data_IF_390276979674
#
_entry.id   IF_390276979674
#
_cell.length_a   1.000
_cell.length_b   1.000
_cell.length_c   1.000
_cell.angle_alpha   90.00
_cell.angle_beta   90.00
_cell.angle_gamma   90.00
#
_symmetry.space_group_name_H-M   'P 1'
#
loop_
_entity.id
_entity.type
_entity.pdbx_description
1 polymer ?
#
# COMPACT_ATOMS: atom_id res chain seq x y z
N UNK A 1 -2.11 12.86 -13.18
CA UNK A 1 -2.07 11.38 -11.92
C UNK A 1 -2.96 10.40 -12.41
N UNK A 2 -2.80 9.22 -12.41
CA UNK A 2 -3.65 8.08 -12.21
C UNK A 2 -4.67 7.95 -11.36
N UNK A 3 -6.27 7.54 -11.86
CA UNK A 3 -6.87 8.11 -10.68
C UNK A 3 -6.83 6.15 -9.59
N UNK A 4 -7.26 6.25 -8.51
CA UNK A 4 -7.09 5.19 -7.78
C UNK A 4 -8.42 4.00 -8.36
N UNK A 5 -9.26 4.50 -9.05
CA UNK A 5 -10.14 3.30 -9.69
C UNK A 5 -9.13 2.63 -11.18
N UNK A 6 -8.62 3.50 -11.57
CA UNK A 6 -7.66 3.27 -12.77
C UNK A 6 -6.16 2.51 -12.20
N UNK A 7 -5.53 2.44 -11.11
CA UNK A 7 -4.65 2.31 -10.55
C UNK A 7 -5.42 0.76 -10.06
N UNK A 8 -6.54 0.64 -9.64
CA UNK A 8 -6.93 -0.73 -8.80
C UNK A 8 -7.33 -1.95 -10.13
N UNK A 9 -8.30 -1.04 -11.22
CA UNK A 9 -8.83 -1.94 -12.36
C UNK A 9 -7.06 -2.26 -13.38
N UNK A 10 -6.46 -1.61 -13.71
CA UNK A 10 -4.57 -2.55 -13.84
C UNK A 10 -4.34 -3.63 -13.24
N UNK A 11 -4.48 -3.10 -11.90
CA UNK A 11 -4.18 -4.11 -10.88
C UNK A 11 -5.02 -5.24 -11.09
N UNK A 12 -6.01 -5.66 -10.63
CA UNK A 12 -6.86 -6.22 -11.18
C UNK A 12 -6.59 -7.41 -12.65
N UNK A 13 -6.55 -6.43 -13.85
CA UNK A 13 -6.65 -6.96 -15.51
C UNK A 13 -5.23 -7.81 -15.05
N UNK A 14 -4.36 -7.16 -14.03
CA UNK A 14 -3.03 -7.99 -14.27
C UNK A 14 -2.79 -8.58 -13.45
N UNK A 15 -3.51 -9.21 -12.85
CA UNK A 15 -3.61 -10.54 -11.79
C UNK A 15 -4.54 -11.39 -12.64
N UNK A 16 -5.46 -11.36 -13.30
CA UNK A 16 -5.67 -12.34 -14.45
C UNK A 16 -5.03 -12.80 -15.03
N UNK A 17 -4.04 -11.25 -15.95
CA UNK A 17 -3.13 -12.56 -16.92
C UNK A 17 -1.96 -12.81 -16.22
N UNK A 18 -1.62 -13.09 -15.22
CA UNK A 18 -0.98 -13.42 -14.35
C UNK A 18 -1.19 -15.38 -13.94
N UNK A 19 -2.66 -14.66 -13.67
CA UNK A 19 -3.81 -16.19 -13.25
C UNK A 19 -3.68 -17.16 -14.43
N UNK A 20 -4.27 -16.39 -15.30
CA UNK A 20 -3.96 -17.17 -16.94
C UNK A 20 -2.82 -17.97 -17.30
N UNK A 21 -1.56 -17.10 -17.23
CA UNK A 21 -0.72 -17.61 -17.37
C UNK A 21 0.39 -18.95 -16.58
N UNK A 22 0.00 -18.24 -15.07
CA UNK A 22 0.91 -19.66 -14.32
C UNK A 22 -0.19 -20.56 -13.64
N UNK A 23 -1.34 -20.59 -13.58
CA UNK A 23 -2.64 -21.17 -12.64
C UNK A 23 -3.54 -21.78 -13.77
N UNK A 24 -3.88 -21.10 -14.90
CA UNK A 24 -4.81 -22.05 -15.10
C UNK A 24 -4.74 -23.55 -16.14
N UNK A 25 -3.69 -23.23 -16.59
CA UNK A 25 -3.16 -24.77 -17.24
C UNK A 25 -2.82 -25.92 -15.75
N UNK A 26 -3.13 -25.89 -14.66
CA UNK A 26 -3.03 -26.66 -13.51
C UNK A 26 -4.30 -27.18 -12.76
N UNK A 27 -4.84 -27.66 -13.59
CA UNK A 27 -6.67 -27.97 -12.84
C UNK A 27 -7.06 -29.48 -12.24
N UNK A 28 -5.74 -29.98 -12.86
CA UNK A 28 -5.57 -31.69 -12.26
C UNK A 28 -5.36 -31.46 -10.70
N UNK A 29 -6.41 -31.75 -10.06
CA UNK A 29 -5.81 -32.18 -8.17
C UNK A 29 -4.99 -32.99 -8.01
N UNK A 30 -4.86 -34.05 -8.55
CA UNK A 30 -3.81 -35.08 -8.52
C UNK A 30 -2.41 -35.02 -9.42
N UNK A 31 -1.97 -33.41 -10.24
CA UNK A 31 -1.17 -33.23 -10.49
C UNK A 31 0.27 -33.39 -9.77
N UNK A 32 1.54 -33.67 -10.13
CA UNK A 32 2.57 -33.60 -9.25
C UNK A 32 3.28 -32.13 -8.69
N UNK A 33 3.25 -31.95 -7.67
CA UNK A 33 3.39 -30.37 -7.05
C UNK A 33 4.84 -29.89 -7.98
N UNK A 34 6.05 -30.92 -8.59
CA UNK A 34 7.11 -30.52 -8.92
C UNK A 34 6.75 -30.08 -10.63
N UNK A 35 5.23 -30.01 -11.24
CA UNK A 35 4.76 -29.75 -12.35
C UNK A 35 4.71 -27.93 -12.12
N UNK A 36 4.16 -27.83 -11.07
CA UNK A 36 3.26 -26.77 -11.37
C UNK A 36 4.07 -25.63 -10.20
N UNK A 37 4.94 -26.12 -9.07
CA UNK A 37 5.62 -25.43 -8.35
C UNK A 37 6.20 -24.01 -8.72
N UNK A 38 6.91 -23.93 -9.88
CA UNK A 38 7.43 -22.95 -10.35
C UNK A 38 6.35 -22.11 -10.60
N UNK A 39 5.53 -22.43 -11.43
CA UNK A 39 4.54 -21.12 -11.71
C UNK A 39 3.57 -20.99 -10.72
N UNK A 40 3.15 -21.46 -9.60
CA UNK A 40 2.62 -21.03 -8.37
C UNK A 40 3.50 -20.20 -7.95
N UNK A 41 4.95 -20.49 -7.78
CA UNK A 41 5.68 -19.59 -7.13
C UNK A 41 5.72 -17.86 -8.10
N UNK A 42 6.00 -18.02 -9.21
CA UNK A 42 6.13 -16.74 -10.21
C UNK A 42 4.46 -16.09 -10.27
N UNK A 43 3.27 -16.95 -9.97
CA UNK A 43 2.35 -16.30 -9.78
C UNK A 43 2.33 -15.46 -8.16
N UNK A 44 2.98 -15.82 -7.28
CA UNK A 44 2.71 -15.57 -5.93
C UNK A 44 3.13 -14.39 -6.12
N UNK A 45 5.23 -14.59 -6.65
CA UNK A 45 5.77 -13.14 -6.57
C UNK A 45 5.30 -12.08 -6.91
N UNK A 46 5.19 -11.85 -8.34
CA UNK A 46 4.38 -11.12 -9.12
C UNK A 46 3.75 -10.77 -8.83
N UNK A 47 2.16 -11.43 -8.02
CA UNK A 47 1.25 -10.80 -7.51
C UNK A 47 1.33 -9.88 -6.63
N UNK A 48 2.65 -10.47 -5.74
CA UNK A 48 2.91 -9.58 -4.32
C UNK A 48 3.89 -8.07 -4.56
N UNK A 49 4.29 -8.43 -5.86
CA UNK A 49 4.80 -6.78 -6.28
C UNK A 49 4.07 -6.07 -7.01
N UNK A 50 2.68 -6.65 -7.64
CA UNK A 50 1.80 -5.62 -8.20
C UNK A 50 1.33 -5.27 -6.67
N UNK A 51 0.63 -5.83 -5.64
CA UNK A 51 -0.07 -5.04 -4.69
C UNK A 51 1.14 -4.02 -3.77
N UNK A 52 2.10 -4.49 -4.15
CA UNK A 52 3.59 -3.63 -3.17
C UNK A 52 3.26 -1.89 -4.34
N UNK A 53 3.39 -1.89 -5.35
CA UNK A 53 3.19 -1.31 -6.17
C UNK A 53 1.69 -0.15 -5.83
N UNK A 54 0.53 -0.81 -6.24
CA UNK A 54 -0.94 -0.23 -6.13
C UNK A 54 -0.62 0.17 -4.23
N UNK A 55 -0.32 -0.21 -3.43
CA UNK A 55 -0.04 0.26 -2.06
C UNK A 55 0.62 1.76 -1.99
N UNK A 56 1.77 1.40 -2.70
CA UNK A 56 2.65 2.72 -3.15
C UNK A 56 1.97 3.97 -4.09
N UNK A 57 1.51 3.66 -4.81
CA UNK A 57 0.26 4.39 -4.93
C UNK A 57 -0.97 5.43 -4.54
N UNK A 58 -1.19 4.09 -3.99
CA UNK A 58 -3.02 4.89 -3.03
C UNK A 58 -1.76 5.74 -2.15
N UNK A 59 -0.72 5.47 -1.19
CA UNK A 59 -0.26 6.37 -0.39
C UNK A 59 0.37 7.70 -1.46
N UNK A 60 1.02 7.41 -1.95
CA UNK A 60 1.44 8.62 -3.08
C UNK A 60 0.26 9.73 -3.41
N UNK A 61 -0.97 9.05 -4.51
CA UNK A 61 -2.09 10.26 -4.33
C UNK A 61 -2.68 10.18 -3.08
N UNK A 62 -2.67 9.65 -1.89
CA UNK A 62 -3.00 10.38 -0.51
C UNK A 62 -2.50 11.30 0.12
N UNK A 63 -1.27 11.33 0.26
CA UNK A 63 -0.03 12.55 -0.26
C UNK A 63 -0.79 14.08 -0.79
N UNK A 64 -0.81 13.88 -1.92
CA UNK A 64 -1.34 14.63 -2.89
C UNK A 64 -2.58 15.45 -2.74
N UNK A 65 -3.98 14.17 -2.07
CA UNK A 65 -5.20 14.47 -2.08
C UNK A 65 -4.77 15.54 -0.62
N UNK A 66 -3.87 15.21 0.55
CA UNK A 66 -3.56 16.15 1.82
C UNK A 66 -3.06 17.50 1.41
N UNK A 67 -2.28 17.65 0.54
CA UNK A 67 -1.79 18.80 0.37
C UNK A 67 -3.01 19.45 -0.77
N UNK A 68 -3.51 19.29 -1.36
CA UNK A 68 -4.11 19.35 -2.33
C UNK A 68 -5.91 20.43 -1.76
N UNK A 69 -6.27 19.27 -0.66
CA UNK A 69 -7.39 19.88 0.06
C UNK A 69 -7.03 21.16 0.92
N UNK A 70 -5.38 21.32 1.50
CA UNK A 70 -5.40 22.17 2.48
C UNK A 70 -5.18 23.37 2.22
N UNK A 71 -4.68 23.72 0.85
CA UNK A 71 -4.33 24.51 -0.61
C UNK A 71 -6.22 25.38 -0.72
N UNK A 72 -6.62 24.21 -0.90
CA UNK A 72 -8.02 24.79 -1.40
C UNK A 72 -8.79 24.95 -0.01
N UNK A 73 -8.79 24.08 0.59
CA UNK A 73 -9.87 24.82 1.95
C UNK A 73 -9.00 25.65 3.32
N UNK A 74 -7.86 25.44 3.20
CA UNK A 74 -7.01 26.13 4.26
C UNK A 74 -7.45 25.32 5.69
N UNK A 75 -8.31 24.18 6.10
CA UNK A 75 -8.29 23.24 6.85
C UNK A 75 -7.21 22.39 7.07
N UNK A 76 -7.15 22.00 8.23
CA UNK A 76 -6.23 20.64 8.43
C UNK A 76 -7.04 19.31 8.56
N UNK A 77 -6.82 18.54 7.97
CA UNK A 77 -7.75 17.37 7.72
C UNK A 77 -7.18 16.34 8.95
N UNK A 78 -7.73 15.85 9.62
CA UNK A 78 -7.17 14.25 10.49
C UNK A 78 -6.00 13.41 9.85
N UNK A 79 -5.78 13.29 8.53
CA UNK A 79 -4.71 12.90 7.24
C UNK A 79 -3.56 13.55 7.48
N UNK A 80 -3.74 15.02 7.22
CA UNK A 80 -2.65 16.26 7.64
C UNK A 80 -2.43 16.70 8.70
N UNK A 81 -2.80 15.72 10.19
CA UNK A 81 -2.55 15.70 11.14
C UNK A 81 -1.67 14.36 11.31
N UNK A 82 -2.42 13.31 11.26
CA UNK A 82 -1.27 12.28 10.98
C UNK A 82 -0.27 12.29 10.72
N UNK A 83 0.09 12.71 8.93
CA UNK A 83 1.17 13.15 8.96
C UNK A 83 2.03 13.89 8.77
N UNK A 84 1.91 14.77 9.54
CA UNK A 84 2.56 15.98 10.48
C UNK A 84 3.29 15.45 11.71
N UNK A 85 2.22 14.88 12.48
CA UNK A 85 2.80 13.49 13.83
C UNK A 85 3.65 12.81 13.55
N UNK A 86 2.98 11.77 12.54
CA UNK A 86 4.01 10.52 12.61
C UNK A 86 5.19 10.68 11.81
N UNK A 87 5.45 12.06 11.05
CA UNK A 87 7.26 12.04 10.85
C UNK A 87 7.97 13.14 11.75
N UNK A 88 7.51 13.76 13.12
CA UNK A 88 7.79 13.82 13.73
C UNK A 88 8.24 15.45 13.80
N UNK A 89 7.07 15.94 13.20
CA UNK A 89 7.13 18.04 13.21
C UNK A 89 6.65 18.45 14.37
N UNK A 90 7.99 18.42 15.50
CA UNK A 90 8.00 18.73 16.74
C UNK A 90 8.97 20.18 16.70
N UNK A 91 8.90 21.02 15.80
CA UNK A 91 9.75 22.30 15.40
C UNK A 91 8.63 23.14 16.83
N UNK A 92 9.63 23.64 17.51
CA UNK A 92 9.59 24.68 18.06
C UNK A 92 9.63 26.13 17.43
N UNK A 93 8.46 26.73 17.73
CA UNK A 93 8.59 27.93 16.84
C UNK A 93 9.52 29.14 17.47
N UNK A 94 10.25 29.35 16.66
CA UNK A 94 11.30 30.47 17.00
C UNK A 94 10.58 32.11 16.89
N UNK A 95 10.73 32.58 18.35
CA UNK A 95 9.97 33.42 18.53
C UNK A 95 10.08 34.74 18.00
N UNK A 96 11.44 34.59 16.95
CA UNK A 96 11.69 35.94 16.10
C UNK A 96 11.50 35.83 14.63
N UNK A 97 10.75 34.72 14.25
CA UNK A 97 10.08 34.50 12.71
C UNK A 97 8.75 34.97 13.07
N UNK A 98 7.87 35.14 13.57
CA UNK A 98 7.06 35.49 13.77
C UNK A 98 6.07 37.15 13.99
N UNK A 99 6.28 37.63 12.75
CA UNK A 99 5.91 39.09 12.93
C UNK A 99 4.94 39.28 12.56
N UNK A 100 4.35 38.51 11.45
CA UNK A 100 2.92 38.61 11.24
C UNK A 100 1.95 37.59 10.85
N UNK A 101 0.79 37.86 11.35
CA UNK A 101 -0.34 36.90 11.09
C UNK A 101 -0.29 35.49 9.56
N UNK A 102 -0.62 36.71 8.60
CA UNK A 102 -0.71 35.67 7.43
C UNK A 102 0.45 35.20 7.21
N UNK A 103 1.80 34.56 7.78
CA UNK A 103 2.63 33.67 7.83
C UNK A 103 2.04 32.43 8.44
N UNK A 104 1.13 32.07 8.83
CA UNK A 104 0.94 30.61 9.65
C UNK A 104 0.15 29.41 8.46
N UNK A 105 -0.12 30.40 7.72
CA UNK A 105 -0.92 29.96 6.18
C UNK A 105 0.59 29.07 5.53
N UNK A 106 1.23 29.95 5.34
CA UNK A 106 2.66 29.55 4.72
C UNK A 106 3.59 28.63 5.17
N UNK A 107 3.71 28.82 6.24
CA UNK A 107 4.81 28.30 6.97
C UNK A 107 3.61 26.84 7.30
N UNK A 108 2.63 26.49 7.62
CA UNK A 108 1.72 24.83 7.72
C UNK A 108 2.16 24.28 5.93
N UNK A 109 1.89 24.95 5.12
CA UNK A 109 1.71 24.51 3.45
C UNK A 109 3.38 24.34 3.33
N UNK A 110 4.35 24.80 3.92
CA UNK A 110 5.73 24.56 4.03
C UNK A 110 6.43 23.31 4.43
N UNK A 111 5.43 22.90 5.58
CA UNK A 111 5.85 21.90 6.25
C UNK A 111 5.12 20.50 6.25
N UNK A 112 3.92 20.69 5.14
CA UNK A 112 3.01 19.83 4.35
C UNK A 112 4.13 19.39 3.07
N UNK A 113 4.34 20.71 2.49
CA UNK A 113 5.39 20.06 1.22
C UNK A 113 6.46 19.22 1.76
N UNK A 114 6.83 19.94 2.95
CA UNK A 114 8.39 19.34 3.36
C UNK A 114 8.13 17.78 3.69
N UNK A 115 6.74 17.24 4.47
CA UNK A 115 6.84 15.90 5.04
C UNK A 115 6.67 15.60 3.77
N UNK A 116 5.85 15.79 2.83
CA UNK A 116 5.54 15.07 1.82
C UNK A 116 6.29 14.48 0.32
N UNK A 117 7.38 15.80 0.89
CA UNK A 117 8.63 14.99 -0.37
C UNK A 117 9.55 14.35 0.62
N UNK A 118 9.76 14.17 2.04
CA UNK A 118 10.53 13.28 2.94
C UNK A 118 9.66 11.77 2.63
N UNK A 119 8.49 12.02 2.71
CA UNK A 119 7.84 10.70 3.00
C UNK A 119 7.47 9.94 1.94
N UNK A 120 7.43 10.55 0.34
CA UNK A 120 6.83 10.37 -0.80
C UNK A 120 8.38 9.56 -1.05
N UNK A 121 9.52 10.26 -1.01
CA UNK A 121 11.57 9.59 -0.91
C UNK A 121 11.21 8.06 0.34
N UNK A 122 9.99 8.21 1.15
CA UNK A 122 10.48 6.96 1.82
C UNK A 122 9.85 5.59 1.37
N UNK A 123 8.68 6.13 0.84
CA UNK A 123 7.71 4.66 -0.21
C UNK A 123 8.48 4.76 -1.15
N UNK A 124 9.06 5.56 -2.31
CA UNK A 124 9.68 5.01 -3.15
C UNK A 124 10.74 4.59 -3.39
N UNK A 125 11.59 4.51 -1.82
CA UNK A 125 13.24 3.89 -2.00
C UNK A 125 13.23 3.08 -0.67
N UNK A 126 12.46 3.40 0.23
CA UNK A 126 12.64 2.23 1.48
C UNK A 126 11.70 1.17 1.74
N UNK A 127 10.31 1.42 1.28
CA UNK A 127 9.70 0.12 1.10
C UNK A 127 10.24 -1.17 0.18
N UNK A 128 9.86 -1.66 1.09
CA UNK A 128 10.80 -3.34 0.58
C UNK A 128 9.24 -4.63 0.59
N UNK A 129 7.93 -4.29 0.45
CA UNK A 129 6.85 -5.50 1.05
C UNK A 129 5.58 -4.94 1.19
N UNK A 130 4.62 -5.65 1.03
CA UNK A 130 2.98 -5.05 1.64
C UNK A 130 2.71 -5.99 3.03
N UNK A 131 3.70 -6.55 3.58
CA UNK A 131 3.66 -6.88 5.24
C UNK A 131 2.97 -6.25 5.78
N UNK A 132 1.81 -6.90 6.99
CA UNK A 132 1.31 -5.92 7.92
C UNK A 132 2.13 -4.66 8.54
N UNK A 133 3.36 -5.34 9.07
CA UNK A 133 4.52 -4.26 9.33
C UNK A 133 4.27 -2.97 8.42
N UNK A 134 5.07 -3.35 7.13
CA UNK A 134 4.76 -2.21 6.15
C UNK A 134 3.72 -1.61 5.90
N UNK A 135 2.66 -2.15 5.59
CA UNK A 135 1.29 -1.40 6.03
C UNK A 135 1.16 -0.75 6.74
N UNK A 136 1.23 -0.94 8.01
CA UNK A 136 1.36 0.29 9.45
C UNK A 136 1.98 1.53 9.14
N UNK A 137 3.32 1.07 8.36
CA UNK A 137 4.00 2.10 8.22
C UNK A 137 4.10 3.13 6.97
N UNK A 138 3.14 2.91 6.16
CA UNK A 138 3.29 3.08 4.97
C UNK A 138 1.41 4.64 5.48
N UNK A 139 0.43 3.21 5.48
CA UNK A 139 -1.23 3.50 5.93
C UNK A 139 -1.23 4.81 7.36
N UNK A 140 -0.82 4.28 8.50
CA UNK A 140 -1.08 5.36 9.34
C UNK A 140 -0.94 6.87 9.53
N UNK A 141 0.53 6.95 8.98
CA UNK A 141 1.20 8.44 8.74
C UNK A 141 -0.01 9.10 7.56
N UNK A 142 -1.12 8.41 6.95
CA UNK A 142 -1.67 8.71 6.24
C UNK A 142 -3.23 8.89 6.51
N UNK A 143 -3.20 8.55 7.86
CA UNK A 143 -4.42 8.42 8.52
C UNK A 143 -5.95 6.95 8.33
N UNK A 144 -4.62 6.64 7.34
CA UNK A 144 -5.21 5.26 6.59
C UNK A 144 -5.35 3.43 7.46
N UNK A 145 -5.83 2.74 7.39
CA UNK A 145 -5.57 1.84 8.16
C UNK A 145 -5.96 0.72 7.24
N UNK A 146 -5.54 -0.53 7.06
CA UNK A 146 -5.21 -1.61 6.26
C UNK A 146 -6.54 -2.16 7.33
N UNK A 147 -7.16 -3.11 5.93
CA UNK A 147 -8.57 -4.14 6.63
C UNK A 147 -7.72 -4.57 7.93
N UNK A 148 -8.23 -5.30 8.91
CA UNK A 148 -7.93 -6.19 9.80
C UNK A 148 -8.78 -7.26 10.14
N UNK A 149 -9.03 -7.84 8.68
CA UNK A 149 -10.07 -9.17 8.44
C UNK A 149 -8.80 -10.18 8.50
N UNK A 150 -9.37 -11.54 9.07
CA UNK A 150 -8.89 -12.84 9.66
C UNK A 150 -7.80 -13.36 8.25
N UNK A 151 -9.38 -13.05 7.26
CA UNK A 151 -9.20 -13.69 6.04
C UNK A 151 -7.99 -13.23 5.35
N UNK A 152 -7.65 -11.68 5.49
CA UNK A 152 -6.69 -11.01 4.35
C UNK A 152 -5.44 -10.89 4.62
N UNK A 153 -5.37 -10.80 6.51
CA UNK A 153 -3.98 -10.82 7.13
C UNK A 153 -3.67 -12.10 7.19
N UNK A 154 -3.79 -13.28 6.93
CA UNK A 154 -3.85 -14.62 6.36
C UNK A 154 -3.30 -15.06 5.24
N UNK A 155 -3.84 -14.43 4.37
CA UNK A 155 -3.68 -14.33 2.72
C UNK A 155 -2.52 -13.41 2.55
N UNK A 156 -1.95 -12.22 3.50
CA UNK A 156 -1.14 -11.32 2.96
C UNK A 156 0.43 -11.62 3.31
N UNK A 157 -0.28 -12.72 4.91
CA UNK A 157 0.94 -13.28 5.71
C UNK A 157 1.38 -14.68 4.49
N UNK A 158 0.39 -15.48 4.10
CA UNK A 158 1.26 -16.10 3.32
C UNK A 158 1.70 -16.23 2.27
N UNK A 159 1.34 -14.90 1.61
CA UNK A 159 1.82 -14.21 -0.14
C UNK A 159 3.57 -13.86 0.48
N UNK A 160 3.43 -13.03 1.17
CA UNK A 160 5.06 -12.39 2.12
C UNK A 160 5.11 -13.49 2.48
N UNK A 161 5.24 -14.82 3.15
CA UNK A 161 6.44 -15.92 3.82
C UNK A 161 6.78 -16.56 2.13
N UNK A 162 6.07 -16.57 1.81
CA UNK A 162 6.23 -17.52 0.22
C UNK A 162 7.58 -16.61 -0.70
N UNK A 163 7.15 -15.19 -0.69
CA UNK A 163 8.10 -14.09 -1.12
C UNK A 163 9.34 -14.59 -0.43
N UNK A 164 9.61 -14.11 0.88
CA UNK A 164 10.66 -14.58 1.66
C UNK A 164 11.26 -15.32 1.54
N UNK A 165 10.59 -16.38 2.06
CA UNK A 165 11.01 -17.85 1.12
C UNK A 165 12.29 -18.03 0.10
N UNK A 166 11.55 -17.26 -0.97
CA UNK A 166 12.27 -17.63 -2.33
C UNK A 166 13.62 -16.73 -2.29
N UNK A 167 13.86 -15.67 -1.73
CA UNK A 167 14.25 -14.65 -1.90
C UNK A 167 15.94 -15.18 -0.76
N UNK A 168 15.63 -15.90 0.26
CA UNK A 168 16.55 -16.07 1.35
C UNK A 168 17.15 -17.73 1.35
N UNK A 169 16.69 -18.37 1.06
CA UNK A 169 16.45 -20.08 1.08
C UNK A 169 16.67 -20.80 0.04
N UNK A 170 17.81 -21.90 -0.23
CA UNK A 170 17.76 -22.90 -1.55
C UNK A 170 16.70 -23.66 -1.51
N UNK A 171 16.56 -23.80 -2.08
CA UNK A 171 15.36 -25.00 -2.73
C UNK A 171 14.68 -25.96 -1.72
N UNK A 172 14.99 -26.34 -0.99
CA UNK A 172 14.57 -27.51 -0.10
C UNK A 172 13.46 -27.66 0.87
N UNK A 173 13.32 -27.19 1.17
CA UNK A 173 12.51 -27.01 2.37
C UNK A 173 10.77 -26.24 2.42
N UNK A 174 10.46 -25.70 0.96
CA UNK A 174 9.24 -24.67 0.96
C UNK A 174 8.16 -25.64 0.84
N UNK A 175 7.03 -26.27 1.57
CA UNK A 175 6.02 -26.72 1.13
C UNK A 175 5.57 -26.22 -0.22
N UNK A 176 5.21 -26.92 -1.24
CA UNK A 176 4.64 -26.31 -2.33
C UNK A 176 3.49 -25.93 -2.11
N UNK A 177 2.83 -24.69 -2.41
CA UNK A 177 1.05 -24.29 -2.23
C UNK A 177 1.09 -24.86 -3.83
N UNK A 178 -0.57 -25.08 -3.65
CA UNK A 178 -1.61 -25.64 -4.29
C UNK A 178 -1.78 -24.32 -5.59
N UNK A 179 -2.32 -24.58 -7.06
CA UNK A 179 -2.57 -23.64 -7.44
C UNK A 179 -4.40 -22.77 -6.93
N UNK A 180 -4.69 -24.06 -6.46
CA UNK A 180 -5.50 -23.37 -5.88
C UNK A 180 -5.74 -22.67 -5.03
N UNK A 181 -5.03 -22.94 -4.01
CA UNK A 181 -4.62 -21.84 -2.87
C UNK A 181 -4.22 -20.37 -2.72
N UNK A 182 -2.76 -20.83 -4.08
CA UNK A 182 -2.49 -19.83 -4.85
C UNK A 182 -3.27 -18.65 -4.93
N UNK A 183 -4.02 -19.46 -6.28
CA UNK A 183 -4.98 -18.05 -6.22
C UNK A 183 -6.07 -17.43 -5.59
N UNK A 184 -6.39 -18.20 -4.30
CA UNK A 184 -7.79 -17.86 -3.47
C UNK A 184 -6.72 -16.97 -2.17
N UNK A 185 -5.47 -17.06 -2.07
CA UNK A 185 -5.03 -16.05 -1.26
C UNK A 185 -4.39 -14.67 -2.20
N UNK A 186 -4.56 -14.68 -3.64
CA UNK A 186 -4.11 -13.86 -4.30
C UNK A 186 -5.33 -13.11 -4.45
N UNK A 187 -6.70 -13.58 -4.48
CA UNK A 187 -7.87 -13.00 -4.53
C UNK A 187 -7.96 -12.17 -3.05
N UNK A 188 -7.81 -12.57 -2.05
CA UNK A 188 -8.52 -12.37 -1.00
C UNK A 188 -7.41 -11.34 -0.57
N UNK A 189 -6.20 -11.02 -0.84
CA UNK A 189 -5.33 -9.87 -0.68
C UNK A 189 -5.96 -8.82 -2.05
N UNK A 190 -6.61 -9.05 -3.17
CA UNK A 190 -6.64 -8.41 -3.99
C UNK A 190 -8.35 -7.31 -3.38
N UNK A 191 -9.08 -8.41 -2.93
CA UNK A 191 -10.28 -7.65 -2.11
C UNK A 191 -9.89 -6.91 -0.85
N UNK A 192 -8.62 -7.28 -0.16
CA UNK A 192 -8.00 -6.02 0.90
C UNK A 192 -7.84 -5.38 -0.31
N UNK A 193 -7.27 -4.56 -1.09
CA UNK A 193 -7.04 -3.92 -2.05
C UNK A 193 -8.07 -2.59 -2.13
N UNK A 194 -9.09 -4.00 -2.82
CA UNK A 194 -10.69 -3.22 -3.22
C UNK A 194 -11.17 -2.28 -1.68
N UNK A 195 -10.85 -2.62 -0.28
CA UNK A 195 -11.09 -1.68 0.41
C UNK A 195 -10.32 -0.81 1.20
N UNK A 196 -9.30 -0.83 0.33
CA UNK A 196 -7.71 0.32 1.11
C UNK A 196 -8.00 1.29 0.34
N UNK A 197 -8.61 0.84 -1.14
CA UNK A 197 -9.14 2.16 -2.30
C UNK A 197 -10.22 2.52 -1.89
N UNK A 198 -11.11 2.28 -1.10
CA UNK A 198 -12.18 2.67 -1.14
C UNK A 198 -12.17 3.37 0.36
N UNK A 199 -11.36 3.45 0.93
CA UNK A 199 -11.33 3.72 2.77
C UNK A 199 -10.00 5.35 2.05
N UNK A 200 -9.32 4.89 1.29
CA UNK A 200 -8.04 6.19 0.79
C UNK A 200 -9.20 7.52 0.11
N UNK A 201 -10.28 6.94 -0.83
CA UNK A 201 -11.03 7.84 -1.83
C UNK A 201 -11.91 8.66 -0.44
N UNK A 202 -12.46 8.37 0.55
CA UNK A 202 -13.28 8.44 2.00
C UNK A 202 -12.48 9.60 2.68
N UNK A 203 -11.06 9.72 2.72
CA UNK A 203 -10.54 10.72 3.20
C UNK A 203 -10.80 11.99 2.29
N UNK A 204 -10.95 11.95 1.58
CA UNK A 204 -11.00 12.90 0.69
C UNK A 204 -12.28 13.79 0.64
N UNK A 205 -13.33 13.07 1.46
CA UNK A 205 -14.75 13.83 1.59
C UNK A 205 -14.94 13.96 3.33
N UNK A 206 -14.15 13.77 4.14
CA UNK A 206 -14.12 14.08 5.74
C UNK A 206 -13.19 15.06 5.97
N UNK A 207 -13.75 16.48 5.89
CA UNK A 207 -13.74 17.78 6.63
C UNK A 207 -13.99 17.30 7.87
N UNK A 208 -12.97 17.82 8.92
CA UNK A 208 -13.27 17.94 10.41
C UNK A 208 -14.47 19.33 10.53
N UNK A 209 -15.59 18.99 10.99
CA UNK A 209 -16.31 20.25 11.16
C UNK A 209 -16.31 20.59 12.68
#
# INVERSE_FOLDING_TARGET
MVSIEQSLDKLGIYLLELEYKYISNHVDPFEDPEEYKLDVRSYCVLSHAAFEEFVENICLYTLNEIEDKFVNTQRISFSTLCLLHFNGYNKTIDNESWKDDDRIYDYLLNQIRSVKSDFSKYIMNQNHGVGLKYLKRLLVPLGLYAPLDIRFSSALDKLTQFRGGYAHTSHRNIKSLSPEDAKKYVWDVYDMMVELANKSRKISYYSIH
#
